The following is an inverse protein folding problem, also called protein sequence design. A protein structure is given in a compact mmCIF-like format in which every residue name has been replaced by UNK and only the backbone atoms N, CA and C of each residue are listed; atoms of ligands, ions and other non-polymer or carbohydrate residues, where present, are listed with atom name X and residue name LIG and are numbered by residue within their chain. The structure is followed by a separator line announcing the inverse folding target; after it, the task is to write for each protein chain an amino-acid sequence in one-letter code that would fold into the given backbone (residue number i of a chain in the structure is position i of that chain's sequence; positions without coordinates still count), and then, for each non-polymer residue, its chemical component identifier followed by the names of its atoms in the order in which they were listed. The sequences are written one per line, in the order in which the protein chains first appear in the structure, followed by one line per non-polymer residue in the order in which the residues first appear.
data_IF_971388063814
#
_entry.id   IF_971388063814
#
_cell.length_a   1.000
_cell.length_b   1.000
_cell.length_c   1.000
_cell.angle_alpha   90.00
_cell.angle_beta   90.00
_cell.angle_gamma   90.00
#
_symmetry.space_group_name_H-M   'P 1'
#
loop_
_entity.id
_entity.type
_entity.pdbx_description
1 polymer ?
#
# COMPACT_ATOMS: atom_id res chain seq x y z
N UNK A 1 -7.00 -1.01 -20.16
CA UNK A 1 -7.82 -1.31 -19.25
C UNK A 1 -6.97 -2.78 -18.34
N UNK A 2 -5.80 -3.14 -18.91
CA UNK A 2 -5.11 -4.20 -18.26
C UNK A 2 -4.68 -2.99 -17.02
N UNK A 3 -4.17 -2.38 -16.92
CA UNK A 3 -3.89 -1.62 -16.01
C UNK A 3 -5.05 -1.47 -14.92
N UNK A 4 -6.28 -0.45 -15.28
CA UNK A 4 -7.56 -0.83 -14.45
C UNK A 4 -7.70 -2.32 -13.53
N UNK A 5 -7.75 -2.97 -14.27
CA UNK A 5 -7.63 -4.70 -13.89
C UNK A 5 -6.74 -4.97 -12.81
N UNK A 6 -5.20 -4.43 -13.24
CA UNK A 6 -4.27 -4.27 -12.41
C UNK A 6 -4.79 -3.72 -10.76
N UNK A 7 -4.87 -2.80 -10.99
CA UNK A 7 -5.02 -1.72 -9.96
C UNK A 7 -6.56 -2.16 -9.35
N UNK A 8 -7.41 -2.65 -9.75
CA UNK A 8 -8.70 -2.97 -9.22
C UNK A 8 -8.69 -4.46 -8.21
N UNK A 9 -7.28 -5.62 -9.03
CA UNK A 9 -7.12 -6.32 -7.89
C UNK A 9 -6.24 -6.63 -6.75
N UNK A 10 -5.20 -5.53 -7.08
CA UNK A 10 -4.23 -5.14 -6.00
C UNK A 10 -4.88 -4.34 -5.23
N UNK A 11 -6.18 -3.17 -4.69
CA UNK A 11 -6.91 -3.13 -4.24
C UNK A 11 -7.74 -3.66 -3.26
N UNK A 12 -8.10 -4.85 -4.28
CA UNK A 12 -8.59 -5.81 -3.47
C UNK A 12 -8.05 -7.16 -2.92
N UNK A 13 -6.91 -7.05 -3.04
CA UNK A 13 -5.26 -7.87 -2.39
C UNK A 13 -5.42 -7.18 -1.15
N UNK A 14 -5.07 -6.33 -0.86
CA UNK A 14 -4.14 -5.23 0.19
C UNK A 14 -5.87 -4.89 1.13
N UNK A 15 -6.99 -4.96 0.65
CA UNK A 15 -8.07 -5.06 1.74
C UNK A 15 -7.94 -6.18 2.08
N UNK A 16 -7.43 -7.36 1.62
CA UNK A 16 -7.74 -8.97 2.42
C UNK A 16 -6.83 -8.96 3.16
N UNK A 17 -5.52 -8.31 3.02
CA UNK A 17 -4.10 -8.43 3.67
C UNK A 17 -4.69 -7.46 5.08
N UNK A 18 -5.43 -6.11 4.89
CA UNK A 18 -5.50 -5.52 5.62
C UNK A 18 -6.44 -6.73 6.63
N UNK A 19 -7.31 -7.13 5.83
CA UNK A 19 -8.64 -8.53 7.29
C UNK A 19 -7.50 -9.49 7.73
N UNK A 20 -6.58 -9.79 7.20
CA UNK A 20 -5.68 -10.67 8.11
C UNK A 20 -4.68 -10.08 9.35
N UNK A 21 -4.55 -8.56 8.72
CA UNK A 21 -3.42 -8.09 10.17
C UNK A 21 -4.29 -7.03 11.09
N UNK A 22 -5.85 -7.10 10.87
CA UNK A 22 -6.66 -7.32 11.78
C UNK A 22 -6.80 -8.12 12.79
N UNK A 23 -7.25 -10.06 12.47
CA UNK A 23 -7.02 -10.30 13.54
C UNK A 23 -5.50 -11.24 14.12
N UNK A 24 -4.49 -10.78 13.57
CA UNK A 24 -3.43 -10.54 14.36
C UNK A 24 -3.07 -9.50 15.35
N UNK A 25 -4.01 -8.56 15.24
CA UNK A 25 -4.29 -7.43 15.79
C UNK A 25 -2.99 -6.28 15.70
N UNK A 26 -2.59 -6.12 13.91
CA UNK A 26 -1.80 -4.98 13.68
C UNK A 26 -2.44 -4.26 13.33
N UNK A 27 -2.94 -3.63 14.09
CA UNK A 27 -4.13 -2.55 13.41
C UNK A 27 -3.42 -1.36 12.74
N UNK A 28 -1.68 -1.10 12.79
CA UNK A 28 -0.99 -0.65 11.94
C UNK A 28 -0.57 -0.85 10.93
N UNK A 29 -0.57 -1.99 10.77
CA UNK A 29 -0.47 -2.64 9.73
C UNK A 29 -1.39 -3.17 8.60
N UNK A 30 -2.92 -2.88 9.06
CA UNK A 30 -4.15 -3.00 8.62
C UNK A 30 -4.40 -1.44 7.96
N UNK A 31 -3.82 -0.73 8.91
CA UNK A 31 -3.89 0.82 8.63
C UNK A 31 -2.92 1.00 7.03
N UNK A 32 -1.59 0.43 7.08
CA UNK A 32 -0.93 0.53 5.86
C UNK A 32 -1.51 -0.31 4.28
N UNK A 33 -2.22 -1.15 4.55
CA UNK A 33 -2.67 -1.47 3.37
C UNK A 33 -3.99 -1.15 3.08
N UNK A 34 -5.16 -0.84 4.07
CA UNK A 34 -6.12 0.11 3.81
C UNK A 34 -5.89 1.73 3.05
N UNK A 35 -4.78 2.56 3.29
CA UNK A 35 -4.59 3.15 2.88
C UNK A 35 -3.90 3.42 1.35
N UNK A 36 -2.98 2.43 1.19
CA UNK A 36 -2.57 1.98 -0.01
C UNK A 36 -3.76 1.47 -0.73
N UNK A 37 -4.84 0.76 -0.46
CA UNK A 37 -6.41 0.02 -1.36
C UNK A 37 -6.37 1.21 -1.89
N UNK A 38 -6.60 2.05 -1.23
CA UNK A 38 -7.69 3.47 -1.54
C UNK A 38 -6.94 4.30 -2.46
N UNK A 39 -5.56 4.56 -2.37
CA UNK A 39 -4.52 4.94 -3.43
C UNK A 39 -4.72 4.13 -4.83
N UNK A 40 -4.19 2.66 -4.87
CA UNK A 40 -5.15 2.01 -5.83
C UNK A 40 -6.46 2.01 -6.94
N UNK A 41 -7.69 2.28 -5.45
CA UNK A 41 -8.45 2.89 -6.01
C UNK A 41 -8.63 4.23 -6.88
N UNK A 42 -7.35 5.16 -6.38
CA UNK A 42 -7.48 5.92 -7.24
C UNK A 42 -6.91 6.12 -8.82
N UNK A 43 -5.71 5.12 -8.41
CA UNK A 43 -5.11 4.81 -10.04
C UNK A 43 -6.10 4.19 -11.13
N UNK A 44 -6.91 3.35 -10.31
CA UNK A 44 -7.87 2.36 -11.11
C UNK A 44 -8.44 3.55 -11.68
N UNK A 45 -9.30 4.52 -11.11
CA UNK A 45 -10.15 5.32 -11.65
C UNK A 45 -9.55 6.64 -12.62
N UNK A 46 -8.06 6.98 -12.57
CA UNK A 46 -7.69 7.61 -13.33
C UNK A 46 -7.39 6.74 -14.64
N UNK A 47 -6.83 4.92 -14.95
CA UNK A 47 -6.66 4.49 -16.20
C UNK A 47 -8.11 4.39 -16.64
N UNK A 48 -9.33 4.31 -15.49
CA UNK A 48 -10.63 4.03 -16.48
C UNK A 48 -10.95 5.09 -16.77
N UNK A 49 -10.86 6.65 -16.55
CA UNK A 49 -10.99 7.56 -17.15
C UNK A 49 -10.26 8.09 -18.85
N UNK A 50 -9.53 7.04 -18.56
CA UNK A 50 -8.65 7.22 -20.42
C UNK A 50 -9.31 6.42 -20.86
N UNK A 51 -10.60 5.37 -21.11
CA UNK A 51 -11.28 4.58 -21.58
C UNK A 51 -12.47 5.54 -22.13
N UNK A 52 -12.65 6.80 -21.54
CA UNK A 52 -14.25 7.05 -21.44
C UNK A 52 -14.56 7.23 -22.50
N UNK A 53 -14.03 7.68 -24.30
CA UNK A 53 -14.27 7.32 -25.22
C UNK A 53 -14.44 6.09 -25.83
N UNK A 54 -14.65 4.88 -25.23
CA UNK A 54 -15.36 3.66 -25.55
C UNK A 54 -16.13 3.45 -23.96
N UNK A 55 -16.94 4.32 -24.03
CA UNK A 55 -18.00 4.24 -23.14
C UNK A 55 -19.61 3.44 -23.70
N UNK A 56 -19.59 2.05 -22.84
CA UNK A 56 -20.64 1.05 -23.92
C UNK A 56 -20.22 0.26 -23.97
N UNK A 57 -18.94 0.22 -24.38
CA UNK A 57 -18.45 -0.97 -24.79
C UNK A 57 -17.38 -1.93 -24.15
N UNK A 58 -17.61 -3.20 -24.61
CA UNK A 58 -16.95 -4.05 -24.01
C UNK A 58 -15.50 -4.71 -24.35
N UNK A 59 -14.90 -4.14 -23.59
CA UNK A 59 -12.88 -4.29 -23.91
C UNK A 59 -12.39 -5.88 -22.99
N UNK A 60 -12.47 -6.49 -24.06
CA UNK A 60 -11.55 -7.86 -24.00
C UNK A 60 -10.08 -7.95 -23.77
N UNK A 61 -9.78 -8.54 -22.80
CA UNK A 61 -8.28 -8.16 -22.20
C UNK A 61 -7.29 -9.34 -21.33
N UNK A 62 -6.69 -9.75 -22.06
CA UNK A 62 -5.68 -11.05 -21.07
C UNK A 62 -5.15 -10.42 -20.27
N UNK A 63 -4.42 -10.90 -19.30
CA UNK A 63 -3.85 -10.37 -18.12
C UNK A 63 -3.30 -11.67 -17.36
N UNK A 64 -1.67 -11.65 -16.78
CA UNK A 64 -1.23 -12.23 -15.28
C UNK A 64 -1.65 -11.04 -14.15
N UNK A 65 -2.14 -11.91 -13.14
CA UNK A 65 -2.02 -11.11 -11.80
C UNK A 65 -1.91 -12.36 -10.85
N UNK A 66 -1.23 -11.62 -9.90
CA UNK A 66 -0.11 -12.41 -8.51
C UNK A 66 -1.62 -12.80 -7.92
N UNK A 67 -1.17 -13.85 -7.49
CA UNK A 67 -2.07 -14.64 -5.93
C UNK A 67 -1.26 -14.67 -4.89
N UNK A 68 -1.48 -13.64 -4.00
CA UNK A 68 -0.84 -13.83 -2.88
C UNK A 68 -1.79 -14.07 -1.44
N UNK A 69 -1.79 -15.09 -0.99
CA UNK A 69 -2.14 -15.78 -0.01
C UNK A 69 -1.38 -16.29 0.88
N UNK A 70 -1.52 -15.55 2.11
CA UNK A 70 -0.80 -15.96 3.28
C UNK A 70 -1.23 -16.41 4.46
N UNK A 71 -1.40 -16.70 5.43
CA UNK A 71 -1.36 -16.69 7.00
C UNK A 71 0.00 -15.33 7.67
N UNK A 72 1.30 -15.59 6.91
CA UNK A 72 2.33 -14.70 7.87
C UNK A 72 2.18 -13.50 7.13
N UNK A 73 2.23 -12.30 7.96
CA UNK A 73 1.57 -11.37 7.57
C UNK A 73 3.27 -10.44 6.81
N UNK A 74 4.78 -10.86 7.16
CA UNK A 74 5.59 -10.27 6.72
C UNK A 74 5.65 -10.89 4.97
N UNK A 75 5.14 -11.99 4.70
CA UNK A 75 5.22 -12.63 3.43
C UNK A 75 4.15 -11.75 2.55
N UNK A 76 3.21 -11.33 3.10
CA UNK A 76 2.07 -10.62 2.62
C UNK A 76 2.50 -9.35 2.08
N UNK A 77 3.26 -8.47 3.02
CA UNK A 77 3.78 -7.31 3.09
C UNK A 77 5.12 -7.35 1.99
N UNK A 78 6.05 -8.45 2.14
CA UNK A 78 7.11 -8.88 0.75
C UNK A 78 6.16 -8.76 -0.48
N UNK A 79 5.83 -9.80 -0.45
CA UNK A 79 4.59 -9.69 -1.58
C UNK A 79 4.26 -8.93 -2.56
N UNK A 80 3.49 -7.61 -1.66
CA UNK A 80 3.11 -6.65 -1.88
C UNK A 80 4.08 -5.52 -2.40
N UNK A 81 5.25 -5.63 -1.63
CA UNK A 81 6.37 -5.17 -1.51
C UNK A 81 7.14 -5.19 -3.26
N UNK A 82 7.09 -7.00 -3.45
CA UNK A 82 7.61 -7.55 -5.22
C UNK A 82 6.65 -6.73 -6.33
N UNK A 83 5.45 -6.65 -5.73
CA UNK A 83 4.67 -6.72 -7.03
C UNK A 83 4.43 -4.87 -7.40
N UNK A 84 4.32 -4.60 -6.66
CA UNK A 84 4.72 -2.51 -6.26
C UNK A 84 6.28 -2.56 -7.42
N UNK A 85 7.08 -2.79 -7.20
CA UNK A 85 8.57 -2.53 -7.99
C UNK A 85 7.93 -3.43 -9.05
N UNK A 86 7.77 -4.52 -9.27
CA UNK A 86 7.07 -4.56 -10.70
C UNK A 86 6.38 -4.01 -11.57
N UNK A 87 5.64 -3.47 -11.15
CA UNK A 87 5.12 -2.22 -11.61
C UNK A 87 5.11 -1.19 -11.76
N UNK A 88 6.27 -0.56 -10.88
CA UNK A 88 7.38 0.53 -11.21
C UNK A 88 8.52 0.41 -12.23
N UNK A 89 9.23 -1.09 -12.09
CA UNK A 89 10.45 -0.76 -12.42
C UNK A 89 9.68 -1.88 -14.24
N UNK A 90 9.10 -2.39 -14.54
CA UNK A 90 8.42 -2.91 -15.74
C UNK A 90 7.05 -2.40 -16.28
N UNK A 91 6.28 -3.13 -15.63
CA UNK A 91 4.64 -3.46 -16.65
C UNK A 91 4.29 -1.66 -16.62
N UNK A 92 4.04 -0.68 -15.93
CA UNK A 92 3.77 0.44 -15.90
C UNK A 92 4.86 1.78 -17.26
N UNK A 93 6.11 1.37 -17.06
CA UNK A 93 7.13 1.88 -17.69
C UNK A 93 7.24 1.65 -18.75
N UNK A 94 6.38 0.15 -19.29
CA UNK A 94 6.66 -0.07 -21.05
C UNK A 94 5.13 0.22 -21.15
N UNK A 95 4.11 0.55 -20.70
CA UNK A 95 2.78 1.09 -20.99
C UNK A 95 2.99 2.15 -21.13
N UNK A 96 3.35 3.17 -20.65
CA UNK A 96 4.11 4.73 -20.62
C UNK A 96 4.78 5.38 -21.86
N UNK A 97 5.82 4.30 -22.10
CA UNK A 97 6.83 4.24 -22.97
C UNK A 97 5.86 4.11 -24.44
N UNK A 98 5.06 2.88 -24.09
CA UNK A 98 4.20 2.43 -25.55
C UNK A 98 3.12 3.35 -26.11
N UNK A 99 2.41 4.04 -25.06
CA UNK A 99 1.84 4.89 -25.05
C UNK A 99 2.31 6.49 -25.93
N UNK A 100 3.56 6.62 -25.29
CA UNK A 100 3.92 7.98 -25.97
C UNK A 100 4.54 7.34 -27.17
N UNK A 101 4.84 6.30 -27.82
CA UNK A 101 5.32 6.00 -29.23
C UNK A 101 3.92 6.00 -29.91
N UNK A 102 3.06 5.64 -29.59
CA UNK A 102 1.24 6.05 -30.33
C UNK A 102 0.94 7.15 -30.62
N UNK A 103 1.67 8.21 -29.57
CA UNK A 103 1.00 9.43 -29.44
C UNK A 103 -0.08 9.98 -28.29
N UNK A 104 -0.33 9.25 -27.91
CA UNK A 104 -0.92 9.09 -26.25
C UNK A 104 0.01 9.74 -25.19
N UNK A 105 -0.02 10.80 -25.51
CA UNK A 105 0.82 11.99 -24.48
C UNK A 105 0.42 11.88 -22.96
N UNK A 106 -0.73 12.40 -22.42
CA UNK A 106 -1.63 12.57 -21.51
C UNK A 106 -1.41 11.25 -20.78
N UNK A 107 -1.86 9.96 -21.76
CA UNK A 107 -1.90 8.54 -20.76
C UNK A 107 -0.18 8.00 -20.62
N UNK A 108 0.39 8.38 -21.29
CA UNK A 108 1.98 8.25 -21.31
C UNK A 108 2.45 8.54 -19.77
N UNK A 109 2.14 10.17 -19.26
CA UNK A 109 2.52 10.34 -18.51
C UNK A 109 1.51 10.35 -17.10
N UNK A 110 0.31 9.60 -17.37
CA UNK A 110 -0.24 9.33 -16.22
C UNK A 110 0.27 7.73 -15.39
N UNK A 111 0.97 7.06 -16.63
CA UNK A 111 1.66 5.50 -16.51
C UNK A 111 2.89 6.15 -15.53
N UNK A 112 3.60 6.98 -16.25
CA UNK A 112 5.23 7.07 -15.34
C UNK A 112 5.13 7.76 -14.48
N UNK A 113 4.00 8.78 -14.25
CA UNK A 113 3.56 9.36 -12.56
C UNK A 113 3.20 7.98 -11.98
N UNK A 114 2.08 7.61 -12.21
CA UNK A 114 1.58 6.78 -11.40
C UNK A 114 2.90 4.91 -11.13
N UNK A 115 3.97 4.94 -11.96
CA UNK A 115 4.61 4.04 -11.94
C UNK A 115 6.04 4.52 -10.51
N UNK A 116 6.23 6.10 -10.73
CA UNK A 116 6.97 6.69 -9.35
C UNK A 116 6.38 6.41 -7.94
N UNK A 117 4.65 6.51 -8.18
CA UNK A 117 4.10 6.11 -6.62
C UNK A 117 4.26 4.87 -6.30
N UNK A 118 4.25 4.02 -7.12
CA UNK A 118 4.60 2.31 -6.68
C UNK A 118 5.65 2.16 -6.00
N UNK A 119 6.70 2.73 -6.92
CA UNK A 119 7.63 3.02 -6.05
C UNK A 119 7.98 3.36 -4.55
N UNK A 120 6.95 4.04 -4.05
CA UNK A 120 6.80 4.22 -2.26
C UNK A 120 5.88 3.86 -2.33
N UNK A 121 4.70 2.81 -2.36
CA UNK A 121 4.13 1.24 -2.26
C UNK A 121 5.21 0.36 -1.76
N UNK A 122 6.00 0.19 -2.84
CA UNK A 122 6.64 -0.83 -2.63
C UNK A 122 7.78 -0.32 -0.92
N UNK A 123 8.43 0.71 -1.27
CA UNK A 123 9.03 1.64 -0.50
C UNK A 123 8.52 1.03 1.20
N UNK A 124 7.04 1.30 1.36
CA UNK A 124 6.46 1.41 2.80
C UNK A 124 6.27 0.01 3.21
N UNK A 125 5.87 -0.93 2.00
CA UNK A 125 5.35 -2.16 2.28
C UNK A 125 6.74 -2.93 2.88
N UNK A 126 7.39 -2.08 2.10
CA UNK A 126 9.33 -3.28 2.75
C UNK A 126 9.66 -3.06 4.10
N UNK A 127 9.50 -1.41 4.07
CA UNK A 127 9.91 -0.95 5.29
C UNK A 127 9.21 -2.00 6.98
N UNK A 128 7.71 -2.19 6.34
CA UNK A 128 6.64 -2.96 7.49
C UNK A 128 7.04 -3.87 7.25
N UNK A 129 7.35 -4.82 6.05
CA UNK A 129 8.19 -6.28 6.46
C UNK A 129 9.40 -5.99 7.17
N UNK A 130 10.11 -5.72 6.89
CA UNK A 130 11.31 -5.32 7.81
C UNK A 130 10.72 -5.35 9.24
N UNK A 131 10.32 -4.42 9.44
CA UNK A 131 9.92 -4.14 11.09
C UNK A 131 9.05 -5.02 11.75
N UNK A 132 8.69 -6.13 11.33
CA UNK A 132 7.92 -7.40 11.61
C UNK A 132 8.91 -8.48 11.52
N UNK A 133 10.00 -8.86 10.25
CA UNK A 133 11.11 -9.76 10.34
C UNK A 133 11.81 -9.37 11.72
N UNK A 134 12.50 -8.08 11.87
CA UNK A 134 13.44 -7.83 12.68
C UNK A 134 12.68 -7.75 14.23
N UNK A 135 11.48 -7.86 14.21
CA UNK A 135 10.11 -7.95 15.64
C UNK A 135 10.53 -6.36 16.47
N UNK A 136 10.66 -5.20 15.87
CA UNK A 136 11.04 -4.10 15.74
C UNK A 136 9.57 -3.30 15.60
N UNK A 137 8.66 -3.64 15.37
CA UNK A 137 7.89 -2.79 14.91
C UNK A 137 6.97 -2.11 16.12
N UNK A 138 7.49 -1.74 17.72
CA UNK A 138 6.72 -1.71 18.46
C UNK A 138 7.79 -1.78 19.38
N UNK A 139 9.36 -1.52 19.07
CA UNK A 139 10.03 -1.54 19.76
C UNK A 139 11.17 -0.58 19.27
N UNK A 140 11.98 0.16 19.68
CA UNK A 140 13.24 1.21 18.81
C UNK A 140 14.26 0.89 20.08
N UNK A 141 15.41 1.34 19.33
CA UNK A 141 16.92 1.04 20.26
C UNK A 141 17.13 2.51 21.19
N UNK A 142 15.78 3.71 20.46
CA UNK A 142 16.76 5.23 20.83
C UNK A 142 14.87 5.09 21.33
N UNK A 143 15.02 6.37 22.05
CA UNK A 143 13.60 7.07 22.72
C UNK A 143 13.13 7.49 21.95
N UNK A 144 11.68 7.02 21.54
CA UNK A 144 10.96 7.48 19.73
C UNK A 144 9.14 7.64 20.44
N UNK A 145 8.41 8.69 19.95
CA UNK A 145 7.52 9.26 19.74
C UNK A 145 6.29 7.93 19.23
N UNK A 146 4.82 7.43 20.10
CA UNK A 146 4.35 6.36 19.65
C UNK A 146 3.13 7.14 19.66
N UNK A 147 2.71 7.15 18.79
CA UNK A 147 0.95 7.81 18.02
C UNK A 147 0.11 6.68 18.13
N UNK A 148 -0.96 6.89 19.13
CA UNK A 148 -1.71 5.87 18.93
C UNK A 148 -2.95 6.44 17.81
N UNK A 149 -3.13 5.26 16.76
CA UNK A 149 -4.06 5.47 15.57
C UNK A 149 -5.64 5.54 16.00
N UNK A 150 -5.93 5.25 17.34
CA UNK A 150 -7.39 5.26 17.86
C UNK A 150 -7.33 6.40 17.97
N UNK A 151 -6.77 7.47 19.39
CA UNK A 151 -7.13 8.45 19.66
C UNK A 151 -5.92 9.51 19.97
N UNK A 152 -5.01 9.45 19.35
CA UNK A 152 -3.92 10.49 19.02
C UNK A 152 -3.05 10.75 20.33
N UNK A 153 -2.97 9.61 21.07
CA UNK A 153 -2.31 9.51 22.10
C UNK A 153 -1.23 9.43 22.05
N UNK A 154 0.18 10.01 22.20
CA UNK A 154 1.48 10.16 21.79
C UNK A 154 2.22 9.38 23.00
N UNK A 155 2.86 8.26 23.00
CA UNK A 155 3.85 8.03 24.34
C UNK A 155 5.31 8.72 23.73
N UNK A 156 6.38 8.37 24.57
CA UNK A 156 7.46 8.65 24.50
C UNK A 156 8.14 7.81 25.50
N UNK A 157 9.10 6.92 24.80
CA UNK A 157 10.32 5.95 24.76
C UNK A 157 10.98 4.92 23.99
N UNK A 158 11.22 3.84 24.67
CA UNK A 158 11.90 2.80 23.64
C UNK A 158 10.84 1.39 23.44
N UNK A 159 9.84 1.62 23.53
CA UNK A 159 8.71 0.86 23.22
C UNK A 159 7.19 1.27 23.26
N UNK A 160 6.27 0.86 22.62
CA UNK A 160 5.07 1.14 22.65
C UNK A 160 4.52 0.86 23.42
N UNK A 161 3.40 1.69 24.41
CA UNK A 161 3.00 0.98 25.25
C UNK A 161 1.99 -0.63 24.99
N UNK A 162 1.78 -1.50 25.78
CA UNK A 162 1.32 -2.62 25.29
C UNK A 162 -0.35 -2.10 25.39
N UNK A 163 -1.05 -1.56 26.32
CA UNK A 163 -2.35 -0.90 25.82
C UNK A 163 -2.02 0.84 26.35
N UNK A 164 -2.82 1.52 25.32
CA UNK A 164 -3.28 2.92 25.48
C UNK A 164 -3.85 3.78 26.46
N UNK A 165 -2.93 4.19 27.63
CA UNK A 165 -3.61 4.82 28.87
C UNK A 165 -5.08 5.50 28.56
N UNK A 166 -5.49 6.44 27.54
CA UNK A 166 -6.47 7.26 27.62
C UNK A 166 -7.30 6.39 27.13
N UNK A 167 -7.28 5.78 25.57
CA UNK A 167 -8.61 5.11 24.96
C UNK A 167 -8.43 3.14 25.13
N UNK A 168 -7.57 2.85 26.17
CA UNK A 168 -7.09 1.28 26.09
C UNK A 168 -7.19 0.32 25.39
N UNK A 169 -7.20 0.66 23.65
CA UNK A 169 -6.99 0.15 22.46
C UNK A 169 -4.98 -0.50 22.84
N UNK A 170 -4.61 -1.59 22.16
CA UNK A 170 -3.60 -2.68 22.01
C UNK A 170 -2.57 -1.92 21.74
N UNK A 171 -1.63 -2.50 21.99
CA UNK A 171 -0.28 -2.43 21.36
C UNK A 171 -0.34 -2.35 19.79
N UNK A 172 -1.08 -2.98 19.04
CA UNK A 172 -1.24 -2.67 17.61
C UNK A 172 -1.86 -1.58 17.01
N UNK A 173 -1.97 -1.07 18.01
CA UNK A 173 -2.73 0.37 17.50
C UNK A 173 -1.54 1.54 17.42
N UNK A 174 -0.39 1.44 17.49
CA UNK A 174 0.54 2.31 18.02
C UNK A 174 1.87 2.31 16.70
N UNK A 175 1.90 3.38 16.40
CA UNK A 175 3.08 3.41 15.33
C UNK A 175 4.05 4.87 15.59
N UNK A 176 4.99 4.65 14.99
CA UNK A 176 6.27 5.42 15.16
C UNK A 176 5.56 7.06 14.72
N UNK A 177 5.68 7.98 15.65
CA UNK A 177 5.81 9.51 15.44
C UNK A 177 5.96 10.10 13.81
N UNK A 178 6.91 9.50 13.51
CA UNK A 178 7.57 10.30 12.34
C UNK A 178 7.29 9.33 10.70
N UNK A 179 6.42 7.97 11.24
CA UNK A 179 5.86 7.12 10.44
C UNK A 179 4.05 7.56 10.06
N UNK A 180 3.57 8.44 11.17
CA UNK A 180 2.53 8.77 11.22
C UNK A 180 1.40 9.81 10.39
N UNK A 181 0.92 9.82 9.37
CA UNK A 181 0.19 10.06 7.91
C UNK A 181 0.15 11.29 8.30
N UNK A 182 0.06 12.20 9.49
CA UNK A 182 0.45 13.73 9.60
C UNK A 182 1.22 14.03 10.88
N UNK A 183 2.30 13.37 10.63
CA UNK A 183 3.25 13.85 11.86
C UNK A 183 4.42 15.28 11.45
N UNK A 184 4.52 15.78 12.18
CA UNK A 184 4.97 17.07 12.24
C UNK A 184 7.00 16.63 12.09
#
# INVERSE_FOLDING_TARGET
MRAFAGESQARNRYTFAAAQAKKEHLHVVEAVFNYTADQERQHAYIFYQHLKEMAGETIQIDGGYPVDISSDMDKLLRMAQHNEYEEHDDVYKNFGDKAKEEGFTQIANSFHMIADIEKFHGDRFGKFAQFLEDKNLFVSDVETGWICLKCGYIHWGKEAPKKCPVCSHDQGYFIRLELSPFAH
#
